data_IF_677378003905
#
_entry.id   IF_677378003905
#
_cell.length_a   1.000
_cell.length_b   1.000
_cell.length_c   1.000
_cell.angle_alpha   90.00
_cell.angle_beta   90.00
_cell.angle_gamma   90.00
#
_symmetry.space_group_name_H-M   'P 1'
#
loop_
_entity.id
_entity.type
_entity.pdbx_description
1 polymer ?
#
# COMPACT_ATOMS: atom_id res chain seq x y z
N UNK A 1 0.22 21.57 -37.56
CA UNK A 1 0.41 20.73 -38.49
C UNK A 1 1.14 19.77 -37.47
N UNK A 2 0.07 18.59 -36.70
CA UNK A 2 1.29 17.61 -36.47
C UNK A 2 2.33 17.14 -37.30
N UNK A 3 4.07 17.51 -36.30
CA UNK A 3 4.45 16.55 -36.81
C UNK A 3 4.54 14.81 -37.26
N UNK A 4 5.40 14.14 -38.07
CA UNK A 4 5.38 12.84 -37.95
C UNK A 4 6.23 12.36 -36.76
N UNK A 5 7.03 13.15 -35.47
CA UNK A 5 7.48 12.74 -34.59
C UNK A 5 6.35 13.20 -33.59
N UNK A 6 5.52 14.27 -33.65
CA UNK A 6 4.40 14.01 -32.56
C UNK A 6 2.90 12.65 -32.74
N UNK A 7 2.71 12.52 -33.89
CA UNK A 7 2.50 10.77 -34.73
C UNK A 7 2.89 9.79 -33.61
N UNK A 8 4.00 9.43 -33.09
CA UNK A 8 4.94 8.57 -32.94
C UNK A 8 4.70 8.85 -31.17
N UNK A 9 5.15 9.73 -30.82
CA UNK A 9 5.29 10.13 -29.52
C UNK A 9 3.97 9.58 -29.10
N UNK A 10 2.44 10.10 -29.50
CA UNK A 10 1.06 9.77 -29.42
C UNK A 10 1.05 8.27 -29.76
N UNK A 11 1.54 7.27 -30.39
CA UNK A 11 1.37 6.10 -30.37
C UNK A 11 2.07 5.58 -29.52
N UNK A 12 3.51 5.71 -28.92
CA UNK A 12 3.99 4.96 -27.61
C UNK A 12 3.26 5.35 -26.83
N UNK A 13 2.99 6.90 -26.05
CA UNK A 13 1.93 6.87 -25.30
C UNK A 13 0.99 6.12 -25.21
N UNK A 14 0.26 5.53 -26.12
CA UNK A 14 -0.94 4.60 -26.09
C UNK A 14 -0.90 3.71 -25.98
N UNK A 15 0.01 3.08 -26.34
CA UNK A 15 0.49 1.85 -26.23
C UNK A 15 0.87 1.63 -24.67
N UNK A 16 1.57 2.75 -24.14
CA UNK A 16 2.10 2.34 -22.26
C UNK A 16 0.97 2.75 -22.27
N UNK A 17 -0.19 3.37 -22.25
CA UNK A 17 -0.95 3.63 -21.15
C UNK A 17 -1.64 2.46 -21.30
N UNK A 18 -2.29 1.85 -22.42
CA UNK A 18 -3.03 0.39 -22.17
C UNK A 18 -2.28 -0.42 -21.69
N UNK A 19 -1.11 -0.60 -21.24
CA UNK A 19 -0.05 -1.58 -20.50
C UNK A 19 -0.28 -0.92 -19.49
N UNK A 20 0.04 0.27 -19.08
CA UNK A 20 -0.17 0.93 -17.67
C UNK A 20 -1.71 0.50 -16.85
N UNK A 21 -2.88 0.49 -17.46
CA UNK A 21 -3.65 -0.41 -17.42
C UNK A 21 -4.07 -1.57 -16.69
N UNK A 22 -3.62 -2.52 -17.98
CA UNK A 22 -4.25 -3.57 -18.07
C UNK A 22 -3.03 -4.97 -17.46
N UNK A 23 -1.31 -4.43 -17.52
CA UNK A 23 -1.00 -5.10 -16.78
C UNK A 23 -0.12 -4.77 -15.73
N UNK A 24 0.14 -5.91 -14.78
CA UNK A 24 0.49 -5.91 -13.20
C UNK A 24 1.90 -6.68 -13.33
N UNK A 25 2.41 -6.73 -14.24
CA UNK A 25 4.25 -8.12 -14.03
C UNK A 25 3.60 -9.32 -13.63
N UNK A 26 1.84 -9.71 -13.29
CA UNK A 26 2.31 -11.04 -12.98
C UNK A 26 1.99 -11.82 -14.19
N UNK A 27 1.82 -13.13 -13.98
CA UNK A 27 1.62 -14.10 -15.00
C UNK A 27 0.15 -13.83 -15.49
N UNK A 28 0.30 -13.67 -16.86
CA UNK A 28 -1.20 -13.85 -17.66
C UNK A 28 -1.38 -15.18 -18.48
N UNK A 29 -2.62 -15.02 -19.13
CA UNK A 29 -2.70 -17.09 -19.28
C UNK A 29 -2.20 -16.92 -20.96
N UNK A 30 -1.28 -16.07 -21.00
CA UNK A 30 -0.79 -16.51 -22.91
C UNK A 30 0.78 -16.00 -22.59
N UNK A 31 1.20 -15.14 -21.69
CA UNK A 31 3.14 -15.11 -21.27
C UNK A 31 3.56 -15.42 -19.71
N UNK A 32 4.49 -15.82 -19.63
CA UNK A 32 5.42 -15.70 -18.77
C UNK A 32 5.45 -14.79 -17.92
N UNK A 33 5.22 -14.90 -16.65
CA UNK A 33 5.92 -13.36 -15.51
C UNK A 33 7.17 -12.91 -16.00
N UNK A 34 8.28 -13.58 -16.48
CA UNK A 34 9.34 -13.08 -16.46
C UNK A 34 9.68 -12.01 -17.86
N UNK A 35 8.50 -12.44 -19.16
CA UNK A 35 8.71 -11.53 -20.31
C UNK A 35 8.00 -10.85 -19.96
N UNK A 36 6.83 -10.43 -19.27
CA UNK A 36 5.71 -9.54 -18.88
C UNK A 36 6.63 -8.70 -18.47
N UNK A 37 7.24 -8.93 -17.44
CA UNK A 37 8.31 -7.59 -16.66
C UNK A 37 9.47 -7.36 -17.48
N UNK A 38 10.23 -7.84 -17.90
CA UNK A 38 10.96 -7.55 -18.97
C UNK A 38 10.06 -6.12 -19.81
N UNK A 39 9.33 -6.73 -20.57
CA UNK A 39 8.62 -5.60 -21.62
C UNK A 39 7.93 -4.34 -20.96
N UNK A 40 7.12 -4.41 -19.72
CA UNK A 40 6.94 -3.57 -19.05
C UNK A 40 7.97 -2.62 -18.45
N UNK A 41 9.37 -3.05 -17.93
CA UNK A 41 10.43 -2.15 -17.07
C UNK A 41 10.81 -1.58 -18.76
N UNK A 42 11.12 -2.37 -20.11
CA UNK A 42 11.43 -1.84 -20.95
C UNK A 42 10.80 -0.50 -21.54
N UNK A 43 9.08 -0.48 -21.25
CA UNK A 43 8.32 0.45 -21.45
C UNK A 43 8.06 1.28 -20.47
N UNK A 44 8.66 1.44 -19.52
CA UNK A 44 8.61 2.39 -18.37
C UNK A 44 10.07 2.68 -18.54
N UNK A 45 11.24 2.34 -18.97
CA UNK A 45 12.38 2.89 -18.82
C UNK A 45 12.24 3.66 -20.33
N UNK A 46 11.79 3.43 -21.42
CA UNK A 46 11.24 4.20 -22.63
C UNK A 46 10.54 4.95 -22.95
N UNK A 47 9.57 5.46 -21.71
CA UNK A 47 8.92 6.21 -21.85
C UNK A 47 9.52 7.50 -20.93
N UNK A 48 10.26 7.26 -19.36
CA UNK A 48 11.15 7.77 -18.85
C UNK A 48 12.07 8.33 -19.18
N UNK A 49 13.06 7.70 -20.41
CA UNK A 49 14.19 8.28 -21.23
C UNK A 49 13.91 9.33 -21.98
N UNK A 50 12.11 8.90 -22.88
CA UNK A 50 12.17 10.14 -24.08
C UNK A 50 10.61 11.29 -24.00
N UNK A 51 9.78 10.79 -23.49
CA UNK A 51 8.69 11.08 -22.77
C UNK A 51 8.25 11.57 -21.13
N UNK A 52 9.48 11.81 -20.14
CA UNK A 52 9.20 12.27 -18.86
C UNK A 52 8.08 12.84 -19.08
N UNK A 53 7.67 14.32 -19.10
CA UNK A 53 6.76 15.12 -18.87
C UNK A 53 5.23 13.83 -19.02
N UNK A 54 5.02 13.25 -20.06
CA UNK A 54 4.38 12.12 -20.49
C UNK A 54 3.85 11.13 -19.61
N UNK A 55 4.73 10.59 -19.19
CA UNK A 55 5.68 9.47 -18.21
C UNK A 55 4.88 10.07 -17.05
N UNK A 56 4.80 11.00 -16.33
CA UNK A 56 4.38 11.51 -15.65
C UNK A 56 3.06 11.91 -15.09
N UNK A 57 2.32 12.17 -16.42
CA UNK A 57 1.12 12.73 -16.54
C UNK A 57 0.35 11.63 -16.33
N UNK A 58 0.56 10.39 -17.13
CA UNK A 58 0.07 8.90 -16.82
C UNK A 58 -0.51 9.16 -15.24
N UNK A 59 -0.19 9.57 -14.82
CA UNK A 59 -0.41 9.44 -13.12
C UNK A 59 -1.80 10.40 -12.86
N UNK A 60 -2.28 11.06 -13.44
CA UNK A 60 -3.46 11.53 -13.85
C UNK A 60 -4.73 10.49 -14.40
N UNK A 61 -3.75 9.62 -14.96
CA UNK A 61 -4.85 8.58 -15.62
C UNK A 61 -5.23 7.39 -14.45
N UNK A 62 -6.20 6.31 -14.51
CA UNK A 62 -6.79 5.54 -14.11
C UNK A 62 -6.42 3.82 -14.26
N UNK A 63 -4.45 4.00 -13.98
CA UNK A 63 -3.97 2.81 -14.14
C UNK A 63 -4.05 2.50 -12.73
N UNK A 64 -3.71 1.32 -12.84
CA UNK A 64 -3.41 0.44 -11.70
C UNK A 64 -2.41 0.51 -10.53
N UNK A 65 -2.51 0.02 -9.23
CA UNK A 65 -1.72 0.51 -8.36
C UNK A 65 -0.03 0.30 -8.57
N UNK A 66 0.04 -0.80 -8.93
CA UNK A 66 1.33 -1.24 -9.39
C UNK A 66 2.32 0.13 -10.03
N UNK A 67 1.37 0.16 -11.38
CA UNK A 67 2.27 1.13 -12.75
C UNK A 67 2.17 2.53 -11.70
N UNK A 68 1.32 3.01 -10.65
CA UNK A 68 1.55 3.89 -10.06
C UNK A 68 2.77 3.94 -9.23
N UNK A 69 2.86 2.66 -8.82
CA UNK A 69 3.93 3.07 -7.71
C UNK A 69 5.43 2.82 -8.04
N UNK A 70 5.70 1.86 -9.66
CA UNK A 70 7.00 1.84 -10.52
C UNK A 70 6.76 3.50 -10.97
N UNK A 71 6.10 3.70 -11.68
CA UNK A 71 6.04 5.40 -11.73
C UNK A 71 6.55 6.61 -11.02
N UNK A 72 5.85 6.27 -9.60
CA UNK A 72 6.14 7.15 -8.51
C UNK A 72 8.10 7.10 -8.33
N UNK A 73 7.93 5.35 -8.15
CA UNK A 73 9.73 5.04 -7.69
C UNK A 73 10.59 5.37 -8.80
N UNK A 74 10.12 5.50 -9.66
CA UNK A 74 11.82 5.74 -10.90
C UNK A 74 11.71 7.07 -11.36
N UNK A 75 10.45 8.07 -11.00
CA UNK A 75 10.72 9.52 -11.62
C UNK A 75 11.52 10.06 -10.05
N UNK A 76 11.21 9.57 -8.70
CA UNK A 76 12.16 9.43 -7.25
C UNK A 76 13.19 9.61 -7.55
N UNK A 77 13.78 8.51 -8.06
CA UNK A 77 15.00 7.94 -8.50
C UNK A 77 15.99 8.65 -9.34
N UNK A 78 15.25 9.29 -10.32
CA UNK A 78 16.30 9.90 -11.13
C UNK A 78 15.96 11.26 -11.25
N UNK A 79 15.40 11.74 -9.87
CA UNK A 79 14.62 13.39 -9.78
C UNK A 79 15.78 14.01 -9.77
N UNK A 80 17.31 13.77 -10.31
CA UNK A 80 17.89 14.55 -10.66
C UNK A 80 18.41 15.08 -12.00
N UNK A 81 17.31 13.97 -13.18
CA UNK A 81 17.73 14.64 -14.27
C UNK A 81 16.27 15.60 -14.36
N UNK A 82 14.98 15.32 -13.79
CA UNK A 82 14.62 16.62 -13.87
C UNK A 82 15.03 17.91 -14.02
N UNK A 83 13.98 18.99 -14.70
CA UNK A 83 14.26 19.97 -14.47
C UNK A 83 13.36 20.66 -13.01
N UNK A 84 13.58 22.30 -12.91
CA UNK A 84 12.62 22.61 -11.87
C UNK A 84 10.94 22.53 -12.12
N UNK A 85 10.51 23.00 -13.45
CA UNK A 85 9.14 23.06 -14.17
C UNK A 85 8.65 21.33 -13.50
N UNK A 86 9.81 20.34 -14.45
CA UNK A 86 9.04 19.18 -14.17
C UNK A 86 9.14 18.44 -12.89
N UNK A 87 10.12 19.13 -11.92
CA UNK A 87 9.64 18.46 -10.61
C UNK A 87 8.81 18.95 -9.63
N UNK A 88 8.20 20.12 -10.11
CA UNK A 88 6.91 20.73 -9.30
C UNK A 88 5.90 20.06 -10.45
N UNK A 89 5.58 19.78 -11.29
CA UNK A 89 4.33 19.14 -12.02
C UNK A 89 3.94 17.54 -11.40
N UNK A 90 5.78 16.79 -11.51
CA UNK A 90 5.58 15.31 -11.18
C UNK A 90 4.83 15.68 -9.21
N UNK A 91 5.98 16.36 -8.84
CA UNK A 91 5.34 16.30 -7.18
C UNK A 91 4.00 16.52 -6.66
N UNK A 92 3.16 17.11 -7.72
CA UNK A 92 1.70 17.36 -7.47
C UNK A 92 1.24 16.19 -8.15
N UNK A 93 1.42 15.48 -9.26
CA UNK A 93 0.97 14.52 -9.19
C UNK A 93 0.90 12.98 -8.52
N UNK A 94 2.15 12.68 -8.13
CA UNK A 94 2.51 12.23 -6.99
C UNK A 94 1.66 12.02 -5.71
N UNK A 95 1.87 13.67 -5.04
CA UNK A 95 0.96 13.79 -3.89
C UNK A 95 -0.50 13.22 -4.12
N UNK A 96 -1.09 13.77 -5.33
CA UNK A 96 -2.50 13.33 -5.79
C UNK A 96 -2.41 12.04 -5.73
N UNK A 97 -2.00 10.77 -6.45
CA UNK A 97 -1.97 9.83 -6.44
C UNK A 97 -1.57 9.13 -5.14
N UNK A 98 -0.92 9.28 -4.10
CA UNK A 98 -0.41 8.48 -3.33
C UNK A 98 -1.78 8.81 -2.27
N UNK A 99 -2.06 9.96 -2.12
CA UNK A 99 -3.75 10.06 -1.73
C UNK A 99 -4.93 8.93 -1.98
N UNK A 100 -4.92 8.20 -2.68
CA UNK A 100 -6.15 8.13 -3.20
C UNK A 100 -5.45 6.16 -3.09
N UNK A 101 -4.16 5.94 -3.11
CA UNK A 101 -3.35 4.67 -2.98
C UNK A 101 -3.40 3.77 -1.98
N UNK A 102 -3.72 2.59 -1.62
CA UNK A 102 -4.25 2.13 -0.21
C UNK A 102 -2.73 2.27 0.49
N UNK A 103 -2.53 2.38 2.44
CA UNK A 103 -1.35 2.64 2.48
C UNK A 103 -0.57 1.10 2.64
N UNK A 104 -1.01 0.07 2.15
CA UNK A 104 -0.30 -0.90 2.39
C UNK A 104 0.87 -0.94 0.99
N UNK A 105 0.29 -0.27 0.28
CA UNK A 105 1.31 0.39 -1.43
C UNK A 105 1.99 1.15 -1.33
N UNK A 106 1.55 2.32 -0.74
CA UNK A 106 2.77 3.49 -0.28
C UNK A 106 3.58 3.12 0.34
N UNK A 107 2.93 2.15 1.78
CA UNK A 107 4.64 2.06 2.65
C UNK A 107 5.01 0.47 1.96
N UNK A 108 5.03 0.28 0.99
CA UNK A 108 5.65 -0.67 -0.03
C UNK A 108 6.55 -0.10 -1.25
N UNK A 109 6.32 1.24 -1.82
CA UNK A 109 7.00 2.18 -1.97
C UNK A 109 7.64 2.65 -1.62
N UNK A 110 7.84 3.18 -0.16
CA UNK A 110 8.72 3.54 0.90
C UNK A 110 9.68 2.99 1.01
N UNK A 111 9.63 1.69 1.15
CA UNK A 111 10.14 0.38 1.68
C UNK A 111 11.39 -0.18 0.10
N UNK A 112 10.70 -0.01 -1.28
CA UNK A 112 11.64 0.04 -2.31
C UNK A 112 12.23 1.24 -2.15
N UNK A 113 11.81 2.11 -2.07
CA UNK A 113 12.99 3.64 -2.26
C UNK A 113 13.86 3.39 -1.15
N UNK A 114 13.51 2.60 -0.07
CA UNK A 114 14.77 2.15 1.22
C UNK A 114 15.90 1.35 0.68
N UNK A 115 15.36 0.46 -0.19
CA UNK A 115 16.37 -0.85 -0.92
C UNK A 115 17.02 -0.17 -1.72
N UNK A 116 16.21 0.50 -2.74
CA UNK A 116 17.56 1.27 -3.88
C UNK A 116 18.09 2.67 -2.52
N UNK A 117 18.34 2.68 -1.97
CA UNK A 117 18.82 3.81 -0.95
C UNK A 117 18.35 5.07 -1.37
N UNK A 118 17.37 5.57 -2.40
CA UNK A 118 16.63 6.81 -2.78
C UNK A 118 16.50 7.63 -1.79
N UNK A 119 16.87 8.77 -1.17
CA UNK A 119 16.36 9.50 -0.12
C UNK A 119 17.06 11.19 0.06
N UNK A 120 16.40 11.54 -1.91
CA UNK A 120 16.87 12.99 -1.73
C UNK A 120 15.84 13.59 -1.21
N UNK A 121 15.92 15.35 -0.93
CA UNK A 121 15.60 16.23 -0.55
C UNK A 121 13.41 15.86 -1.14
N UNK A 122 13.68 15.66 -1.97
CA UNK A 122 12.20 15.26 -2.50
C UNK A 122 11.23 13.86 -2.25
N UNK A 123 12.02 13.08 -2.17
CA UNK A 123 11.24 11.52 -0.98
C UNK A 123 11.25 12.05 0.20
N UNK A 124 12.33 12.69 0.80
CA UNK A 124 11.69 12.71 2.50
C UNK A 124 10.42 13.65 2.30
N UNK A 125 10.45 15.20 1.32
CA UNK A 125 9.48 15.77 1.23
C UNK A 125 8.51 14.72 1.37
N UNK A 126 7.95 13.80 0.10
CA UNK A 126 6.75 13.19 0.00
C UNK A 126 6.84 12.15 0.93
N UNK A 127 7.57 11.33 1.93
CA UNK A 127 6.80 10.46 2.62
C UNK A 127 6.57 11.55 4.00
N UNK A 128 6.87 12.59 4.07
CA UNK A 128 6.24 13.58 5.16
C UNK A 128 5.54 13.84 5.19
N UNK A 129 5.29 14.56 3.52
CA UNK A 129 3.95 15.06 3.95
C UNK A 129 2.59 14.49 3.17
N UNK A 130 2.67 12.79 2.99
CA UNK A 130 2.11 11.90 3.01
C UNK A 130 1.31 11.51 5.02
N UNK A 131 2.70 11.27 5.20
CA UNK A 131 2.44 10.55 6.64
C UNK A 131 1.94 11.95 7.61
N UNK A 132 1.78 13.21 7.16
CA UNK A 132 1.06 14.48 8.18
C UNK A 132 -0.45 14.61 7.47
N UNK A 133 -0.73 13.79 6.42
CA UNK A 133 -1.90 13.58 5.49
C UNK A 133 -2.60 12.60 6.26
N UNK A 134 -2.02 12.03 7.23
CA UNK A 134 -2.75 10.78 7.60
C UNK A 134 -4.03 10.47 8.31
N UNK A 135 -5.03 10.13 8.39
CA UNK A 135 -6.41 10.64 9.07
C UNK A 135 -6.05 10.11 10.74
N UNK A 136 -5.18 8.95 10.43
CA UNK A 136 -5.29 8.08 11.99
C UNK A 136 -4.00 7.48 11.53
N UNK A 137 -2.94 8.14 12.09
CA UNK A 137 -1.49 7.57 12.46
C UNK A 137 -1.26 6.46 13.28
N UNK A 138 -2.07 6.06 14.49
CA UNK A 138 -2.02 5.17 15.54
C UNK A 138 -2.37 3.64 15.14
N UNK A 139 -3.86 4.08 14.26
CA UNK A 139 -4.28 2.72 13.40
C UNK A 139 -2.79 2.41 12.69
N UNK A 140 -2.23 3.05 11.97
CA UNK A 140 -0.94 3.10 10.85
C UNK A 140 0.39 1.92 11.82
N UNK A 141 0.55 2.56 13.04
CA UNK A 141 1.57 2.53 13.90
C UNK A 141 1.24 1.08 14.34
N UNK A 142 -0.01 0.40 14.61
CA UNK A 142 -0.75 -0.71 15.18
C UNK A 142 -0.90 -1.67 13.80
N UNK A 143 -1.03 -1.50 12.78
CA UNK A 143 -1.56 -2.32 11.42
C UNK A 143 -0.24 -2.55 11.25
N UNK A 144 0.93 -1.33 10.88
CA UNK A 144 1.52 -1.24 9.84
C UNK A 144 3.25 -1.02 10.57
N UNK A 145 2.94 -1.27 11.74
CA UNK A 145 3.99 -0.70 12.73
C UNK A 145 5.62 -0.80 12.23
N UNK A 146 5.68 -1.87 11.14
CA UNK A 146 6.82 -1.86 10.98
C UNK A 146 7.53 -1.45 9.43
N UNK A 147 6.52 -0.90 9.03
CA UNK A 147 6.86 -0.16 7.25
C UNK A 147 6.92 1.53 8.06
N UNK A 148 5.56 1.84 9.13
CA UNK A 148 5.91 2.86 9.58
C UNK A 148 7.30 3.58 10.25
N UNK A 149 8.13 2.49 11.03
CA UNK A 149 9.28 2.56 11.46
C UNK A 149 10.17 2.76 10.32
N UNK A 150 10.05 1.46 9.49
CA UNK A 150 11.32 1.77 8.33
C UNK A 150 11.14 3.01 7.54
N UNK A 151 9.41 3.59 7.09
CA UNK A 151 9.44 4.74 6.77
C UNK A 151 10.13 5.91 6.87
N UNK A 152 10.08 6.50 8.46
CA UNK A 152 10.06 7.38 8.98
C UNK A 152 11.93 7.63 9.33
N UNK A 153 12.40 6.18 9.73
CA UNK A 153 13.82 6.08 9.77
C UNK A 153 14.39 6.51 8.35
N UNK A 154 13.94 5.94 7.47
CA UNK A 154 14.71 6.16 5.89
C UNK A 154 14.74 7.82 5.38
N UNK A 155 13.23 8.53 6.06
CA UNK A 155 13.09 10.09 5.68
C UNK A 155 14.10 11.00 6.88
N UNK A 156 14.72 10.57 7.50
CA UNK A 156 14.91 11.09 8.86
C UNK A 156 13.75 12.00 10.07
N UNK A 157 12.73 11.49 9.61
CA UNK A 157 11.75 12.10 10.74
C UNK A 157 11.69 11.99 11.51
N UNK A 158 10.94 13.04 12.77
CA UNK A 158 10.43 12.43 13.58
C UNK A 158 8.90 12.36 13.80
N UNK A 159 8.59 11.15 14.43
CA UNK A 159 7.36 10.67 15.23
C UNK A 159 6.38 12.01 14.87
N UNK A 160 4.81 11.46 14.72
CA UNK A 160 3.97 12.66 15.53
C UNK A 160 3.61 12.52 16.64
N UNK A 161 4.48 13.31 17.92
CA UNK A 161 3.82 13.11 18.72
C UNK A 161 5.12 12.43 19.69
N UNK A 162 4.86 12.63 20.76
CA UNK A 162 6.18 12.06 22.01
C UNK A 162 5.51 10.07 22.12
N UNK A 163 4.21 10.52 22.66
CA UNK A 163 3.82 9.10 22.45
C UNK A 163 3.82 8.34 21.67
N UNK A 164 3.30 8.43 20.14
CA UNK A 164 3.71 7.76 18.94
C UNK A 164 5.39 7.37 19.03
N UNK A 165 6.14 8.41 19.17
CA UNK A 165 7.39 8.06 19.01
C UNK A 165 7.30 6.57 20.05
N UNK A 166 7.31 6.91 21.53
CA UNK A 166 7.33 6.03 22.47
C UNK A 166 6.73 4.59 22.15
N UNK A 167 5.87 4.20 22.04
CA UNK A 167 5.20 3.35 20.96
C UNK A 167 6.27 2.76 19.77
N UNK A 168 6.71 3.42 19.05
CA UNK A 168 7.22 2.59 17.78
C UNK A 168 8.58 2.44 18.08
N UNK A 169 9.77 2.99 18.95
CA UNK A 169 10.44 2.99 19.43
C UNK A 169 11.21 2.40 20.32
N UNK A 170 10.29 2.42 21.70
CA UNK A 170 10.32 2.40 23.06
C UNK A 170 9.12 1.73 23.05
N UNK A 171 8.43 0.90 23.06
CA UNK A 171 6.97 0.25 23.08
C UNK A 171 7.09 -0.15 24.77
N UNK A 172 7.79 -0.50 25.40
CA UNK A 172 8.11 -0.97 26.87
C UNK A 172 8.15 0.35 27.65
N UNK A 173 8.57 1.85 27.23
CA UNK A 173 8.85 2.87 28.52
C UNK A 173 7.90 3.08 28.96
N UNK A 174 6.18 3.44 28.15
CA UNK A 174 5.04 3.66 28.72
C UNK A 174 4.71 2.65 29.76
N UNK A 175 3.84 2.76 30.74
CA UNK A 175 2.73 1.73 31.10
C UNK A 175 1.22 2.20 30.97
N UNK A 176 1.01 3.28 30.31
CA UNK A 176 -0.30 3.41 29.73
C UNK A 176 0.15 4.68 28.57
N UNK A 177 -0.67 4.34 27.43
CA UNK A 177 -0.88 5.05 26.13
C UNK A 177 -2.11 6.56 26.44
N UNK A 178 -2.68 7.72 26.02
CA UNK A 178 -3.53 7.98 25.95
C UNK A 178 -4.47 7.40 24.91
N UNK A 179 -3.78 7.39 23.55
CA UNK A 179 -3.98 6.55 22.45
C UNK A 179 -4.93 5.76 22.64
N UNK A 180 -5.96 5.01 22.85
CA UNK A 180 -6.95 4.08 23.46
C UNK A 180 -6.05 2.83 22.53
N UNK A 181 -6.12 2.99 21.06
CA UNK A 181 -5.29 1.96 20.54
C UNK A 181 -3.94 1.07 20.57
N UNK A 182 -3.55 2.64 20.80
CA UNK A 182 -1.95 2.21 21.61
C UNK A 182 -1.64 1.39 22.50
N UNK A 183 -2.56 1.64 23.49
CA UNK A 183 -3.01 1.05 24.86
C UNK A 183 -3.58 -0.30 25.17
N UNK A 184 -4.30 -0.10 23.54
CA UNK A 184 -4.85 -1.86 23.72
C UNK A 184 -4.47 -2.43 23.13
N UNK A 185 -3.48 -2.15 22.39
CA UNK A 185 -2.08 -3.06 22.01
C UNK A 185 -0.98 -3.46 22.90
N UNK A 186 -0.60 -2.47 23.86
CA UNK A 186 -0.12 -2.65 25.07
C UNK A 186 -0.80 -4.10 25.57
N UNK A 187 -1.47 -3.87 25.92
CA UNK A 187 -2.54 -4.39 26.78
C UNK A 187 -2.99 -5.61 26.36
N UNK A 188 -2.88 -6.02 24.64
CA UNK A 188 -3.20 -7.18 24.20
C UNK A 188 -1.75 -8.33 24.48
N UNK A 189 -0.65 -7.56 25.21
CA UNK A 189 0.65 -8.92 25.26
C UNK A 189 0.18 -9.28 26.52
N UNK A 190 -0.78 -9.02 27.40
CA UNK A 190 -0.80 -9.73 28.57
C UNK A 190 -2.45 -10.26 29.32
N UNK A 191 -3.78 -9.29 28.55
CA UNK A 191 -4.93 -9.85 28.09
C UNK A 191 -5.48 -10.12 27.32
N UNK A 192 -6.14 -11.56 27.11
CA UNK A 192 -6.93 -12.44 25.59
C UNK A 192 -7.66 -11.19 25.31
N UNK A 193 -8.37 -10.40 26.74
CA UNK A 193 -9.91 -10.09 26.03
C UNK A 193 -9.39 -8.82 25.05
N UNK A 194 -8.12 -8.33 25.15
CA UNK A 194 -7.91 -6.82 24.59
C UNK A 194 -7.69 -7.07 22.92
N UNK A 195 -7.37 -8.20 22.63
CA UNK A 195 -6.99 -8.48 21.44
C UNK A 195 -8.13 -8.48 20.47
N UNK A 196 -9.45 -8.68 21.05
CA UNK A 196 -10.48 -8.41 20.30
C UNK A 196 -10.82 -7.51 19.80
N UNK A 197 -10.36 -6.15 20.38
CA UNK A 197 -10.24 -4.57 20.03
C UNK A 197 -9.62 -4.05 18.98
N UNK A 198 -8.08 -4.81 18.71
CA UNK A 198 -7.64 -4.82 17.61
C UNK A 198 -7.88 -5.06 16.56
N UNK A 199 -7.16 -4.30 15.09
CA UNK A 199 -7.82 -4.85 13.87
C UNK A 199 -7.80 -6.04 13.76
N UNK A 200 -8.23 -6.77 12.64
CA UNK A 200 -8.57 -8.60 12.49
C UNK A 200 -7.19 -8.97 12.19
N UNK A 201 -6.42 -8.29 11.25
CA UNK A 201 -4.74 -9.35 11.23
C UNK A 201 -3.69 -8.95 12.05
N UNK A 202 -4.29 -7.87 13.24
CA UNK A 202 -3.16 -7.82 14.31
C UNK A 202 -3.57 -8.50 15.18
N UNK A 203 -4.95 -8.34 15.70
CA UNK A 203 -5.85 -9.51 16.60
C UNK A 203 -5.01 -11.14 16.12
N UNK A 204 -5.22 -11.34 15.25
CA UNK A 204 -4.88 -13.16 14.88
C UNK A 204 -3.52 -13.31 14.91
N UNK A 205 -2.35 -12.12 14.91
CA UNK A 205 -0.97 -12.73 15.80
C UNK A 205 -1.18 -12.61 17.18
N UNK A 206 -1.82 -11.68 17.80
CA UNK A 206 -2.15 -12.07 19.31
C UNK A 206 -2.69 -13.32 19.68
N UNK A 207 -3.61 -13.60 18.90
CA UNK A 207 -4.18 -15.38 19.26
C UNK A 207 -3.52 -16.16 18.94
N UNK A 208 -2.53 -16.20 18.15
CA UNK A 208 -1.86 -16.91 17.87
C UNK A 208 -0.89 -16.95 19.02
N UNK A 209 -0.26 -16.29 19.22
CA UNK A 209 0.93 -15.93 20.89
C UNK A 209 0.12 -16.16 21.78
N UNK A 210 -1.08 -16.61 22.50
CA UNK A 210 -2.06 -16.59 23.15
C UNK A 210 -2.82 -17.96 23.45
N UNK A 211 -2.36 -18.31 22.20
CA UNK A 211 -2.87 -20.07 22.18
C UNK A 211 -4.40 -20.12 21.91
N UNK A 212 -4.76 -18.81 21.24
CA UNK A 212 -6.48 -18.99 21.35
C UNK A 212 -6.66 -20.21 19.98
N UNK A 213 -7.85 -20.92 20.33
CA UNK A 213 -8.33 -22.10 19.09
C UNK A 213 -8.82 -21.30 17.88
N UNK A 214 -8.45 -21.81 16.53
CA UNK A 214 -8.72 -20.63 15.48
C UNK A 214 -10.01 -20.77 15.61
N UNK A 215 -10.99 -21.80 15.50
CA UNK A 215 -12.75 -21.27 15.22
C UNK A 215 -12.92 -20.56 16.73
N UNK A 216 -12.41 -20.55 17.70
CA UNK A 216 -13.07 -19.87 19.26
C UNK A 216 -12.67 -17.91 18.87
N UNK A 217 -11.49 -17.99 18.13
CA UNK A 217 -11.29 -16.79 17.56
C UNK A 217 -11.57 -16.07 16.46
N UNK A 218 -12.53 -17.01 15.24
CA UNK A 218 -13.22 -16.22 13.95
C UNK A 218 -14.48 -15.97 14.38
N UNK A 219 -15.03 -17.22 15.10
CA UNK A 219 -16.52 -16.24 15.86
C UNK A 219 -16.59 -15.22 16.56
N UNK A 220 -15.60 -14.76 17.78
CA UNK A 220 -15.14 -13.98 18.45
C UNK A 220 -14.86 -12.46 17.50
N UNK A 221 -14.33 -12.57 16.91
CA UNK A 221 -14.16 -11.60 16.15
C UNK A 221 -15.03 -11.15 14.89
N UNK A 222 -15.44 -11.96 14.31
CA UNK A 222 -16.88 -11.95 13.19
C UNK A 222 -17.47 -10.56 12.95
N UNK A 223 -17.72 -10.30 14.10
CA UNK A 223 -18.77 -9.19 14.13
C UNK A 223 -17.85 -7.84 13.67
N UNK A 224 -16.15 -8.09 13.73
CA UNK A 224 -15.87 -6.82 13.96
C UNK A 224 -15.10 -6.76 12.33
N UNK A 225 -15.36 -7.60 11.76
CA UNK A 225 -14.31 -8.08 10.35
C UNK A 225 -15.32 -7.06 9.41
N UNK A 226 -14.40 -6.70 8.37
CA UNK A 226 -14.92 -5.96 7.06
C UNK A 226 -15.21 -7.08 6.47
N UNK A 227 -16.14 -6.49 5.24
CA UNK A 227 -16.48 -7.71 4.60
C UNK A 227 -15.72 -8.30 3.67
N UNK A 228 -14.55 -7.65 3.11
CA UNK A 228 -13.17 -8.44 2.55
C UNK A 228 -12.58 -9.25 3.36
N UNK A 229 -12.98 -8.61 4.65
CA UNK A 229 -11.93 -9.93 5.71
C UNK A 229 -12.38 -11.13 5.88
N UNK A 230 -13.94 -10.98 5.55
CA UNK A 230 -14.79 -11.93 6.34
C UNK A 230 -14.92 -12.97 5.25
N UNK A 231 -14.85 -12.77 4.04
CA UNK A 231 -14.76 -13.19 2.59
C UNK A 231 -13.51 -14.02 2.48
N UNK A 232 -12.68 -13.62 3.08
CA UNK A 232 -11.17 -13.90 2.57
C UNK A 232 -10.49 -15.53 3.52
N UNK A 233 -11.71 -15.38 4.83
CA UNK A 233 -11.79 -16.21 5.90
C UNK A 233 -12.52 -16.96 5.50
N UNK A 234 -13.81 -17.06 5.36
CA UNK A 234 -14.77 -17.75 4.83
C UNK A 234 -14.28 -19.25 4.63
N UNK A 235 -13.67 -19.56 4.13
CA UNK A 235 -13.17 -21.18 3.38
C UNK A 235 -12.25 -21.52 4.30
N UNK A 236 -11.07 -20.68 5.47
CA UNK A 236 -10.50 -21.25 6.48
C UNK A 236 -11.65 -21.57 7.76
N UNK A 237 -12.49 -20.57 8.14
CA UNK A 237 -13.56 -20.60 8.94
C UNK A 237 -14.51 -21.74 8.48
N UNK A 238 -15.01 -22.15 7.25
CA UNK A 238 -15.69 -23.61 7.26
C UNK A 238 -14.45 -24.67 7.50
N UNK A 239 -13.36 -24.43 6.93
CA UNK A 239 -12.43 -25.97 7.53
C UNK A 239 -12.19 -26.01 9.08
N UNK A 240 -12.54 -24.64 9.77
CA UNK A 240 -12.61 -25.21 11.18
C UNK A 240 -13.41 -25.04 11.79
N UNK A 241 -14.42 -25.73 11.28
CA UNK A 241 -16.21 -25.63 12.01
C UNK A 241 -16.43 -24.34 12.86
N UNK A 242 -16.03 -22.88 12.12
CA UNK A 242 -16.17 -21.96 12.21
C UNK A 242 -17.09 -21.73 11.65
N UNK A 243 -18.64 -22.16 11.74
CA UNK A 243 -20.06 -21.70 10.85
C UNK A 243 -20.44 -19.72 10.54
N UNK A 244 -20.34 -19.23 11.67
CA UNK A 244 -20.55 -17.65 12.02
C UNK A 244 -20.45 -16.87 10.84
N UNK A 245 -18.85 -16.85 10.41
CA UNK A 245 -18.28 -16.67 9.53
C UNK A 245 -18.71 -16.38 7.74
N UNK A 246 -19.98 -15.74 7.57
CA UNK A 246 -20.59 -15.61 6.41
C UNK A 246 -20.38 -14.11 5.89
N UNK A 247 -19.59 -14.11 4.64
CA UNK A 247 -19.66 -13.03 4.39
C UNK A 247 -21.31 -12.68 3.13
N UNK A 248 -21.44 -11.33 3.19
CA UNK A 248 -22.85 -10.88 2.85
C UNK A 248 -22.57 -11.16 1.22
N UNK A 249 -22.83 -11.68 0.09
CA UNK A 249 -22.25 -11.46 -1.31
C UNK A 249 -23.27 -10.62 -2.10
N UNK A 250 -24.69 -10.31 -1.36
CA UNK A 250 -25.21 -9.01 -2.21
C UNK A 250 -25.11 -8.33 -1.69
N UNK A 251 -23.94 -7.06 -1.19
CA UNK A 251 -23.60 -6.36 -0.95
C UNK A 251 -22.13 -5.91 -1.66
N UNK A 252 -21.54 -6.96 -2.41
CA UNK A 252 -20.01 -6.90 -2.98
C UNK A 252 -20.04 -6.56 -4.26
N UNK A 253 -19.15 -5.56 -4.58
CA UNK A 253 -19.15 -5.08 -6.09
C UNK A 253 -18.87 -6.52 -6.77
N UNK A 254 -19.22 -6.25 -8.16
CA UNK A 254 -19.97 -6.77 -9.30
C UNK A 254 -18.25 -7.90 -9.70
N UNK A 255 -17.17 -6.73 -9.82
CA UNK A 255 -15.78 -7.57 -10.28
C UNK A 255 -15.88 -8.41 -9.64
N UNK A 256 -15.93 -8.07 -7.68
CA UNK A 256 -15.38 -9.11 -6.79
C UNK A 256 -16.20 -10.06 -6.78
N UNK A 257 -17.24 -10.17 -7.15
CA UNK A 257 -18.43 -11.50 -7.10
C UNK A 257 -17.87 -12.06 -8.36
N UNK A 258 -17.27 -11.83 -9.16
CA UNK A 258 -17.35 -12.63 -10.64
C UNK A 258 -15.48 -13.11 -10.59
N UNK A 259 -15.11 -12.57 -9.98
CA UNK A 259 -13.38 -13.22 -9.87
C UNK A 259 -13.58 -13.84 -8.38
N UNK A 260 -14.73 -14.27 -7.36
CA UNK A 260 -15.11 -15.11 -6.45
C UNK A 260 -15.44 -16.40 -7.40
N UNK A 261 -17.07 -16.33 -8.02
CA UNK A 261 -17.51 -17.41 -8.69
C UNK A 261 -16.10 -17.91 -9.56
N UNK A 262 -15.04 -17.30 -10.11
CA UNK A 262 -14.10 -17.97 -11.57
C UNK A 262 -12.78 -18.46 -10.49
N UNK A 263 -12.75 -18.49 -8.69
CA UNK A 263 -11.85 -18.98 -8.44
C UNK A 263 -12.31 -20.24 -8.39
#
# INVERSE_FOLDING_TARGET
MESYADLVAADDVLLFVNAAITATGQREFHSGAGEQTLSLDFLHAYMLGNYRDLYAGVLALDINDHNVVTIVRRLLETAGEATAGQRHREGRLIAARLAKLPPQRVYGLFDALRRARVNNRRTRAVVRDWLAARPDLAFDAVKYRGALKRALRHAHLLPAGEELGDFLFAPSSRTHYATPLLDTWRRAHHEKAALYDLPYTVAEGFAARHGVPRAVFLERVAPRMTRLEALRVQESARRHGAAEVRADLSRMPLTRLASYVLS
#
